data_IF_657170936983
#
_entry.id   IF_657170936983
#
_cell.length_a   1.000
_cell.length_b   1.000
_cell.length_c   1.000
_cell.angle_alpha   90.00
_cell.angle_beta   90.00
_cell.angle_gamma   90.00
#
_symmetry.space_group_name_H-M   'P 1'
#
loop_
_entity.id
_entity.type
_entity.pdbx_description
1 polymer ?
#
# COMPACT_ATOMS: atom_id res chain seq x y z
N UNK A 1 16.06 -29.78 -5.80
CA UNK A 1 15.77 -28.47 -6.10
C UNK A 1 15.49 -27.11 -4.85
N UNK A 2 17.31 -26.62 -4.26
CA UNK A 2 16.73 -26.01 -2.89
C UNK A 2 16.03 -24.81 -3.10
N UNK A 3 15.35 -24.62 -2.33
CA UNK A 3 14.36 -23.25 -2.08
C UNK A 3 15.44 -22.69 -1.89
N UNK A 4 15.67 -21.52 -2.67
CA UNK A 4 16.01 -20.04 -2.48
C UNK A 4 14.91 -19.96 -1.03
N UNK A 5 15.33 -19.40 -0.22
CA UNK A 5 14.55 -18.31 0.82
C UNK A 5 14.79 -16.88 0.31
N UNK A 6 13.39 -16.49 -0.79
CA UNK A 6 13.43 -15.38 -1.06
C UNK A 6 13.50 -14.21 -0.03
N UNK A 7 14.34 -13.99 0.56
CA UNK A 7 15.00 -12.66 1.89
C UNK A 7 14.08 -11.59 0.99
N UNK A 8 13.02 -11.16 1.40
CA UNK A 8 12.65 -10.21 1.04
C UNK A 8 13.93 -8.82 1.22
N UNK A 9 14.35 -8.49 -0.06
CA UNK A 9 15.20 -7.37 -0.47
C UNK A 9 14.90 -5.67 0.17
N UNK A 10 14.57 -5.61 1.49
CA UNK A 10 15.24 -4.31 2.32
C UNK A 10 16.15 -3.65 1.58
N UNK A 11 15.98 -2.45 1.27
CA UNK A 11 16.85 -1.50 0.78
C UNK A 11 16.68 -0.08 2.02
N UNK A 12 18.08 0.56 1.97
CA UNK A 12 17.31 1.75 2.43
C UNK A 12 17.97 2.84 1.49
N UNK A 13 17.61 4.01 1.52
CA UNK A 13 18.01 5.24 0.56
C UNK A 13 18.32 6.13 1.51
N UNK A 14 19.77 6.19 2.11
CA UNK A 14 19.77 7.61 2.84
C UNK A 14 20.83 8.55 2.36
N UNK A 15 20.45 9.50 2.32
CA UNK A 15 20.78 10.75 1.59
C UNK A 15 20.65 12.35 1.98
N UNK A 16 21.10 13.08 2.02
CA UNK A 16 20.52 14.83 2.14
C UNK A 16 19.27 15.16 1.43
N UNK A 17 18.72 15.97 2.41
CA UNK A 17 16.81 16.04 1.34
C UNK A 17 17.32 17.01 0.36
N UNK A 18 15.99 16.98 -0.56
CA UNK A 18 16.20 17.50 -1.73
C UNK A 18 17.60 16.64 -2.98
N UNK A 19 17.62 15.77 -2.73
CA UNK A 19 18.90 15.41 -3.45
C UNK A 19 17.98 14.45 -4.52
N UNK A 20 16.48 14.20 -4.79
CA UNK A 20 16.21 13.61 -5.49
C UNK A 20 15.61 11.96 -5.51
N UNK A 21 16.11 11.91 -4.00
CA UNK A 21 15.28 10.46 -3.38
C UNK A 21 13.98 9.70 -3.69
N UNK A 22 13.18 10.26 -3.66
CA UNK A 22 11.86 10.14 -3.82
C UNK A 22 11.64 9.71 -5.27
N UNK A 23 11.87 11.03 -6.19
CA UNK A 23 12.07 11.01 -7.42
C UNK A 23 12.63 10.16 -8.48
N UNK A 24 13.95 9.29 -7.72
CA UNK A 24 14.55 8.43 -8.06
C UNK A 24 14.06 7.15 -7.79
N UNK A 25 12.91 6.53 -6.43
CA UNK A 25 12.22 5.53 -6.53
C UNK A 25 10.66 5.55 -7.47
N UNK A 26 10.55 6.65 -7.65
CA UNK A 26 9.56 7.27 -8.56
C UNK A 26 9.36 6.86 -9.92
N UNK A 27 10.59 7.28 -10.36
CA UNK A 27 11.41 6.64 -11.54
C UNK A 27 11.45 5.33 -11.98
N UNK A 28 11.81 4.44 -10.72
CA UNK A 28 12.34 3.49 -10.45
C UNK A 28 11.09 2.57 -10.65
N UNK A 29 9.98 2.84 -10.14
CA UNK A 29 8.43 2.09 -10.23
C UNK A 29 8.13 1.74 -11.86
N UNK A 30 8.57 2.54 -12.95
CA UNK A 30 8.85 2.40 -14.09
C UNK A 30 9.24 1.27 -14.69
N UNK A 31 10.29 0.42 -14.00
CA UNK A 31 11.08 -0.47 -14.04
C UNK A 31 11.10 -1.40 -13.90
N UNK A 32 9.82 -1.52 -12.56
CA UNK A 32 9.88 -3.07 -11.58
C UNK A 32 8.28 -2.41 -11.08
N UNK A 33 7.10 -3.54 -11.47
CA UNK A 33 5.75 -3.06 -10.79
C UNK A 33 5.89 -3.04 -9.21
N UNK A 34 5.41 -1.91 -8.53
CA UNK A 34 5.53 -1.00 -7.10
C UNK A 34 4.22 -0.85 -7.04
N UNK A 35 3.79 -1.06 -5.99
CA UNK A 35 3.21 -0.21 -4.87
C UNK A 35 3.34 1.16 -3.75
N UNK A 36 3.73 2.30 -4.48
CA UNK A 36 4.43 3.19 -3.75
C UNK A 36 3.66 4.29 -3.03
N UNK A 37 3.95 4.27 -1.67
CA UNK A 37 3.46 4.67 -0.31
C UNK A 37 4.25 5.75 -0.30
N UNK A 38 3.87 6.90 0.23
CA UNK A 38 4.43 8.34 0.84
C UNK A 38 3.53 8.27 2.20
N UNK A 39 4.64 7.96 3.33
CA UNK A 39 4.02 8.26 4.86
C UNK A 39 4.50 9.36 5.28
N UNK A 40 5.19 10.63 4.47
CA UNK A 40 5.22 12.25 5.56
C UNK A 40 3.96 12.66 5.55
N UNK A 41 4.28 13.57 6.63
CA UNK A 41 3.37 14.16 7.34
C UNK A 41 3.04 15.82 6.32
N UNK A 42 1.92 15.84 6.23
CA UNK A 42 1.64 17.39 6.17
C UNK A 42 1.74 18.50 6.64
N UNK A 43 2.60 19.07 6.30
CA UNK A 43 2.69 20.64 7.08
C UNK A 43 4.16 20.55 6.95
N UNK A 44 4.90 19.42 7.35
CA UNK A 44 6.31 19.24 7.70
C UNK A 44 7.31 20.19 6.94
N UNK A 45 6.79 20.80 5.76
CA UNK A 45 7.78 21.54 4.97
C UNK A 45 6.92 22.78 5.37
N UNK A 46 6.52 23.88 5.21
CA UNK A 46 5.89 24.92 5.23
C UNK A 46 6.83 25.81 4.35
N UNK A 47 8.29 25.03 4.23
CA UNK A 47 9.59 26.09 3.96
C UNK A 47 10.13 25.47 2.87
N UNK A 48 9.41 25.70 1.47
CA UNK A 48 9.91 25.84 -0.19
C UNK A 48 9.46 24.85 -0.85
N UNK A 49 9.65 23.94 -0.62
CA UNK A 49 9.25 22.23 -1.33
C UNK A 49 7.97 21.42 -1.29
N UNK A 50 7.21 21.00 -2.27
CA UNK A 50 6.21 20.52 -2.33
C UNK A 50 6.90 18.86 -2.74
N UNK A 51 6.42 17.98 -1.53
CA UNK A 51 6.71 17.01 -1.40
C UNK A 51 6.12 16.06 -2.37
N UNK A 52 7.93 15.29 -3.77
CA UNK A 52 7.02 14.08 -4.47
C UNK A 52 7.17 12.92 -4.29
N UNK A 53 6.33 12.02 -4.60
CA UNK A 53 5.16 11.89 -4.85
C UNK A 53 4.55 13.16 -3.55
N UNK A 54 3.31 13.57 -3.82
CA UNK A 54 2.34 13.50 -2.52
C UNK A 54 1.95 12.57 -1.76
N UNK A 55 1.86 13.61 -0.70
CA UNK A 55 1.91 12.37 0.41
C UNK A 55 0.37 11.45 0.74
N UNK A 56 0.88 10.37 0.99
CA UNK A 56 -0.56 9.61 1.25
C UNK A 56 -1.43 9.42 2.73
N UNK A 57 -1.89 10.77 2.86
CA UNK A 57 -2.76 10.91 4.40
C UNK A 57 -3.60 9.78 4.95
N UNK A 58 -4.22 9.22 4.40
CA UNK A 58 -5.16 8.19 4.55
C UNK A 58 -4.54 6.59 5.01
N UNK A 59 -3.45 6.46 4.16
CA UNK A 59 -2.07 5.41 4.37
C UNK A 59 -1.58 5.47 5.42
N UNK A 60 -1.48 6.41 5.72
CA UNK A 60 -0.30 7.26 7.00
C UNK A 60 -1.50 7.23 8.42
N UNK A 61 -2.10 7.99 8.23
CA UNK A 61 -3.28 7.73 9.46
C UNK A 61 -3.83 6.41 9.82
N UNK A 62 -4.12 5.73 8.49
CA UNK A 62 -4.38 4.19 8.92
C UNK A 62 -3.56 3.64 9.59
N UNK A 63 -2.12 3.76 9.52
CA UNK A 63 -0.72 2.80 9.94
C UNK A 63 -0.52 3.27 11.45
N UNK A 64 -0.61 4.57 11.85
CA UNK A 64 -0.30 5.52 12.76
C UNK A 64 -1.43 5.12 13.63
N UNK A 65 -2.74 5.19 13.63
CA UNK A 65 -4.00 5.26 14.07
C UNK A 65 -4.26 4.11 15.61
N UNK A 66 -2.87 3.21 15.82
CA UNK A 66 -3.13 2.08 16.14
C UNK A 66 -2.22 2.75 17.94
N UNK A 67 -3.05 1.87 18.62
CA UNK A 67 -2.45 2.10 20.73
C UNK A 67 -1.60 0.44 20.68
N UNK A 68 -1.99 -0.51 20.22
CA UNK A 68 -1.47 -1.51 20.72
C UNK A 68 -0.59 -2.16 19.13
N UNK A 69 0.23 -2.96 19.65
CA UNK A 69 1.28 -3.70 18.39
C UNK A 69 0.66 -5.05 17.83
N UNK A 70 -0.40 -5.65 18.59
CA UNK A 70 -0.99 -6.90 18.08
C UNK A 70 -2.14 -6.52 16.89
N UNK A 71 -2.79 -5.68 16.92
CA UNK A 71 -3.47 -5.29 16.66
C UNK A 71 -3.35 -4.12 15.35
N UNK A 72 -2.01 -3.77 15.52
CA UNK A 72 -1.12 -2.78 14.44
C UNK A 72 -0.90 -4.02 13.89
N UNK A 73 -0.20 -5.02 14.01
CA UNK A 73 -0.06 -5.78 13.03
C UNK A 73 -0.38 -6.57 12.24
N UNK A 74 -2.23 -6.98 12.87
CA UNK A 74 -2.91 -7.43 12.18
C UNK A 74 -3.69 -6.57 11.32
N UNK A 75 -4.19 -5.55 11.32
CA UNK A 75 -4.46 -4.25 10.45
C UNK A 75 -3.68 -4.18 9.47
N UNK A 76 -1.79 -4.28 9.69
CA UNK A 76 -0.93 -3.64 8.73
C UNK A 76 -1.06 -5.59 7.60
N UNK A 77 -1.09 -6.57 8.21
CA UNK A 77 -0.96 -7.67 7.33
C UNK A 77 -2.44 -7.41 6.39
N UNK A 78 -3.18 -7.61 7.62
CA UNK A 78 -4.24 -7.56 6.39
C UNK A 78 -5.11 -6.32 5.28
N UNK A 79 -3.90 -5.43 5.47
CA UNK A 79 -4.44 -4.14 4.37
C UNK A 79 -3.24 -4.59 3.70
N UNK A 80 -2.44 -5.23 3.70
CA UNK A 80 -1.23 -5.48 2.32
C UNK A 80 -1.83 -6.97 1.49
N UNK A 81 -2.34 -7.72 2.35
CA UNK A 81 -3.24 -8.48 1.76
C UNK A 81 -4.68 -7.86 0.88
N UNK A 82 -5.25 -6.98 1.24
CA UNK A 82 -6.28 -6.33 0.34
C UNK A 82 -5.56 -5.61 -0.30
N UNK A 83 -4.55 -4.70 -0.59
CA UNK A 83 -4.26 -3.93 -1.60
C UNK A 83 -3.58 -4.60 -2.56
N UNK A 84 -2.86 -5.68 -2.28
CA UNK A 84 -2.71 -6.88 -2.86
C UNK A 84 -3.41 -7.42 -4.15
N UNK A 85 -4.54 -7.99 -3.25
CA UNK A 85 -6.14 -7.95 -4.15
C UNK A 85 -6.51 -7.32 -5.15
N UNK A 86 -6.53 -5.75 -4.46
CA UNK A 86 -7.27 -4.73 -5.40
C UNK A 86 -6.13 -4.63 -6.21
N UNK A 87 -5.01 -4.04 -6.45
CA UNK A 87 -3.87 -4.01 -7.19
C UNK A 87 -3.80 -5.12 -8.35
N UNK A 88 -4.42 -6.51 -8.19
CA UNK A 88 -4.65 -7.46 -8.87
C UNK A 88 -5.67 -7.34 -9.48
N UNK A 89 -6.89 -6.93 -9.04
CA UNK A 89 -7.91 -6.24 -9.96
C UNK A 89 -8.04 -5.77 -10.78
N UNK A 90 -7.72 -4.36 -10.55
CA UNK A 90 -7.52 -3.14 -11.46
C UNK A 90 -6.29 -3.06 -12.38
N UNK A 91 -5.19 -4.31 -12.24
CA UNK A 91 -4.44 -4.19 -12.78
C UNK A 91 -4.86 -5.88 -14.34
N UNK A 92 -5.54 -6.27 -13.91
CA UNK A 92 -6.46 -7.22 -14.30
C UNK A 92 -7.46 -6.70 -15.81
N UNK A 93 -8.38 -5.19 -15.30
CA UNK A 93 -9.05 -4.49 -15.85
C UNK A 93 -7.87 -3.72 -16.87
N UNK A 94 -7.12 -3.49 -16.12
CA UNK A 94 -6.62 -2.38 -17.00
C UNK A 94 -5.69 -3.52 -18.90
N UNK A 95 -5.35 -4.61 -18.09
CA UNK A 95 -4.51 -5.51 -19.33
C UNK A 95 -5.84 -6.27 -20.63
N UNK A 96 -6.86 -6.09 -19.77
CA UNK A 96 -8.13 -6.63 -20.74
C UNK A 96 -7.96 -8.06 -21.54
N UNK A 97 -6.70 -9.25 -20.45
CA UNK A 97 -6.48 -10.26 -20.95
C UNK A 97 -5.10 -10.22 -22.35
N UNK A 98 -4.85 -8.80 -22.50
CA UNK A 98 -3.84 -8.63 -22.88
C UNK A 98 -2.47 -9.03 -22.17
N UNK A 99 -1.62 -9.52 -23.46
CA UNK A 99 -0.20 -9.98 -22.64
C UNK A 99 0.53 -8.98 -22.62
N UNK A 100 1.34 -8.20 -21.71
CA UNK A 100 2.65 -7.56 -21.72
C UNK A 100 3.72 -7.94 -20.72
N UNK A 101 4.88 -7.33 -21.25
CA UNK A 101 6.19 -7.65 -20.80
C UNK A 101 6.28 -7.41 -19.37
N UNK A 102 7.04 -7.47 -18.41
CA UNK A 102 7.21 -7.28 -17.05
C UNK A 102 7.38 -5.76 -17.01
N UNK A 103 7.59 -4.99 -17.84
CA UNK A 103 8.55 -3.83 -17.87
C UNK A 103 6.93 -2.80 -18.02
N UNK A 104 6.77 -3.45 -19.31
CA UNK A 104 5.13 -2.40 -20.02
C UNK A 104 4.03 -2.31 -19.05
N UNK A 105 3.69 -3.95 -18.28
CA UNK A 105 3.00 -3.94 -16.77
C UNK A 105 3.63 -2.81 -15.95
N UNK A 106 4.65 -2.99 -15.50
CA UNK A 106 5.13 -1.73 -14.25
C UNK A 106 4.79 -0.50 -15.11
N UNK A 107 5.24 0.05 -16.02
CA UNK A 107 5.18 1.45 -17.08
C UNK A 107 3.49 1.83 -16.87
N UNK A 108 2.58 0.22 -17.15
CA UNK A 108 0.90 0.94 -17.40
C UNK A 108 0.60 1.09 -16.19
N UNK A 109 1.27 0.35 -15.49
CA UNK A 109 0.78 0.19 -13.48
C UNK A 109 0.88 2.00 -12.93
N UNK A 110 2.45 2.09 -13.17
CA UNK A 110 2.78 3.25 -12.78
C UNK A 110 2.03 4.60 -13.51
N UNK A 111 1.36 4.31 -14.17
CA UNK A 111 1.39 5.70 -15.18
C UNK A 111 -0.45 6.02 -14.73
N UNK A 112 -1.20 4.56 -14.52
CA UNK A 112 -2.43 4.54 -14.01
C UNK A 112 -2.68 5.20 -12.98
N UNK A 113 -1.56 5.10 -11.73
CA UNK A 113 -1.74 5.73 -10.66
C UNK A 113 -1.17 6.94 -10.67
N UNK A 114 -0.76 7.78 -11.57
CA UNK A 114 -0.60 8.76 -11.88
C UNK A 114 -2.03 9.67 -12.42
N UNK A 115 -2.90 9.10 -12.80
CA UNK A 115 -4.09 9.82 -13.28
C UNK A 115 -4.53 10.62 -11.83
N UNK A 116 -5.13 11.33 -11.77
CA UNK A 116 -5.62 12.47 -10.79
C UNK A 116 -6.76 11.06 -10.02
N UNK A 117 -6.82 11.23 -8.89
CA UNK A 117 -7.68 10.71 -7.78
C UNK A 117 -7.62 9.30 -7.79
N UNK A 118 -6.88 8.36 -8.63
CA UNK A 118 -6.45 6.98 -8.84
C UNK A 118 -5.87 6.57 -7.68
N UNK A 119 -4.96 6.94 -7.26
CA UNK A 119 -3.82 6.40 -6.32
C UNK A 119 -4.46 6.66 -4.67
N UNK A 120 -5.67 8.35 -4.64
CA UNK A 120 -6.07 8.49 -3.02
C UNK A 120 -7.32 7.06 -3.38
N UNK A 121 -7.85 7.25 -4.33
CA UNK A 121 -8.58 5.98 -4.10
C UNK A 121 -8.73 4.65 -3.80
N UNK A 122 -7.62 4.39 -4.66
CA UNK A 122 -6.84 2.78 -4.62
C UNK A 122 -6.65 2.99 -3.37
N UNK A 123 -5.74 3.57 -2.31
CA UNK A 123 -5.32 3.36 -0.96
C UNK A 123 -6.25 3.15 -0.24
N UNK A 124 -7.81 4.23 -0.72
CA UNK A 124 -9.20 4.71 -0.03
C UNK A 124 -10.01 3.07 0.64
N UNK A 125 -9.51 2.27 -1.04
CA UNK A 125 -10.55 0.67 -1.61
C UNK A 125 -10.25 0.15 -0.80
N UNK A 126 -8.70 0.30 0.24
CA UNK A 126 -7.81 -0.59 0.27
C UNK A 126 -7.72 -0.41 2.05
N UNK A 127 -7.87 0.37 2.65
CA UNK A 127 -8.53 0.71 3.98
C UNK A 127 -9.93 0.06 3.78
N UNK A 128 -10.79 0.57 3.44
CA UNK A 128 -12.08 0.40 3.31
C UNK A 128 -12.09 -1.13 3.45
N UNK A 129 -12.08 -1.82 2.58
CA UNK A 129 -12.14 -3.16 2.08
C UNK A 129 -11.00 -4.21 3.44
N UNK A 130 -10.38 -3.53 4.18
CA UNK A 130 -9.70 -3.81 5.39
C UNK A 130 -10.14 -3.65 6.94
N UNK A 131 -10.77 -2.77 6.89
CA UNK A 131 -11.91 -2.39 7.91
C UNK A 131 -13.33 -3.41 7.88
N UNK A 132 -13.71 -3.40 6.77
CA UNK A 132 -14.85 -4.55 6.13
C UNK A 132 -14.20 -6.21 6.68
N UNK A 133 -13.24 -6.38 6.56
CA UNK A 133 -12.86 -7.79 6.75
C UNK A 133 -12.83 -7.72 8.55
N UNK A 134 -11.92 -6.95 8.88
CA UNK A 134 -11.56 -6.97 10.44
C UNK A 134 -12.95 -6.95 11.10
N UNK A 135 -14.13 -6.12 10.73
CA UNK A 135 -14.96 -5.82 11.58
C UNK A 135 -16.31 -7.11 11.41
N UNK A 136 -16.12 -7.89 9.83
CA UNK A 136 -16.55 -9.29 9.73
C UNK A 136 -16.02 -10.10 10.75
N UNK A 137 -14.89 -9.94 10.95
CA UNK A 137 -14.32 -11.33 12.07
C UNK A 137 -14.60 -10.86 13.25
N UNK A 138 -14.66 -9.81 14.09
CA UNK A 138 -15.94 -9.71 15.04
C UNK A 138 -17.14 -10.33 15.39
N UNK A 139 -17.67 -10.73 14.54
CA UNK A 139 -19.35 -11.53 14.93
C UNK A 139 -18.86 -12.83 14.94
N UNK A 140 -18.17 -13.23 14.78
CA UNK A 140 -17.51 -14.88 15.15
C UNK A 140 -17.30 -15.12 16.31
N UNK A 141 -17.16 -14.49 17.27
CA UNK A 141 -16.45 -14.68 18.51
C UNK A 141 -17.36 -14.36 19.92
N UNK A 142 -19.10 -14.17 19.78
CA UNK A 142 -20.13 -14.16 20.95
C UNK A 142 -20.82 -15.23 20.44
N UNK A 143 -20.87 -16.70 20.07
CA UNK A 143 -21.78 -17.40 20.69
C UNK A 143 -21.07 -18.79 20.96
N UNK A 144 -20.53 -18.95 22.16
CA UNK A 144 -20.88 -20.46 23.03
C UNK A 144 -20.21 -20.03 24.39
N UNK A 145 -21.23 -19.34 25.21
CA UNK A 145 -21.03 -19.20 26.58
C UNK A 145 -21.96 -18.77 27.27
N UNK A 146 -23.38 -19.34 27.37
CA UNK A 146 -24.49 -19.64 28.10
C UNK A 146 -25.19 -20.84 28.49
N UNK A 147 -24.73 -21.49 28.82
CA UNK A 147 -25.56 -22.67 29.14
C UNK A 147 -24.59 -23.29 30.14
N UNK A 148 -23.98 -23.34 31.61
CA UNK A 148 -24.43 -24.35 32.56
C UNK A 148 -23.82 -22.95 34.02
N UNK A 149 -25.08 -23.60 35.00
CA UNK A 149 -25.20 -22.88 36.09
C UNK A 149 -25.66 -21.86 36.23
#
# INVERSE_FOLDING_TARGET
>A
MTQHRDYAGFAAIVQSSGTGKSRMVHEQAKLVFTLPFNLRNEGYDELFVTPYPEPDNNVRQFLIGFQDDSNARNNIIVFLGKIYELAAKRLGSLLNGGRMKRQEIAECWHDYLQVEGVRSTFYQDAIDATKESLGSVCFFAHSDASSLN
#
